data_IF_142230865991
#
_entry.id   IF_142230865991
#
_cell.length_a   1.000
_cell.length_b   1.000
_cell.length_c   1.000
_cell.angle_alpha   90.00
_cell.angle_beta   90.00
_cell.angle_gamma   90.00
#
_symmetry.space_group_name_H-M   'P 1'
#
loop_
_entity.id
_entity.type
_entity.pdbx_description
1 polymer ?
#
# COMPACT_ATOMS: atom_id res chain seq x y z
N UNK A 1 11.08 7.05 7.83
CA UNK A 1 10.26 6.63 6.99
C UNK A 1 10.02 8.28 6.11
N UNK A 2 9.44 8.60 7.13
CA UNK A 2 8.79 10.10 6.95
C UNK A 2 9.69 10.93 6.28
N UNK A 3 10.93 11.52 6.91
CA UNK A 3 11.68 12.39 6.79
C UNK A 3 12.11 12.19 5.30
N UNK A 4 12.04 10.83 5.11
CA UNK A 4 13.06 10.63 3.56
C UNK A 4 11.92 11.39 2.23
N UNK A 5 10.58 10.98 2.29
CA UNK A 5 9.62 11.88 1.73
C UNK A 5 9.46 12.70 1.36
N UNK A 6 9.65 13.65 2.97
CA UNK A 6 9.71 15.17 2.96
C UNK A 6 10.44 15.81 2.36
N UNK A 7 11.85 15.12 2.57
CA UNK A 7 12.98 15.56 1.86
C UNK A 7 13.02 15.41 0.59
N UNK A 8 12.69 14.33 -0.15
CA UNK A 8 12.35 14.01 -1.47
C UNK A 8 11.34 15.11 -2.14
N UNK A 9 10.32 15.34 -1.33
CA UNK A 9 9.12 16.28 -1.83
C UNK A 9 10.09 17.67 -1.70
N UNK A 10 11.00 17.98 -0.96
CA UNK A 10 11.21 19.59 -0.62
C UNK A 10 12.61 20.05 -1.93
N UNK A 11 13.06 18.81 -2.13
CA UNK A 11 14.17 18.69 -2.87
C UNK A 11 13.77 19.13 -4.48
N UNK A 12 11.93 18.13 -4.93
CA UNK A 12 11.61 17.89 -6.09
C UNK A 12 10.15 18.78 -6.23
N UNK A 13 10.04 20.16 -5.82
CA UNK A 13 8.77 20.94 -5.18
C UNK A 13 7.77 21.13 -6.33
N UNK A 14 8.04 20.82 -7.92
CA UNK A 14 7.76 20.79 -8.71
C UNK A 14 6.94 19.21 -9.44
N UNK A 15 7.41 17.87 -8.16
CA UNK A 15 6.98 16.95 -8.91
C UNK A 15 5.81 16.58 -8.11
N UNK A 16 5.19 15.29 -8.54
CA UNK A 16 4.38 13.96 -7.82
C UNK A 16 5.18 13.16 -7.26
N UNK A 17 5.65 13.04 -6.06
CA UNK A 17 6.51 11.67 -5.18
C UNK A 17 4.74 10.63 -5.02
N UNK A 18 5.06 9.92 -5.91
CA UNK A 18 4.58 8.27 -5.68
C UNK A 18 5.36 7.11 -4.70
N UNK A 19 5.01 6.94 -3.51
CA UNK A 19 5.14 6.06 -3.01
C UNK A 19 4.31 4.96 -2.71
N UNK A 20 5.41 3.88 -2.84
CA UNK A 20 4.49 2.08 -2.90
C UNK A 20 5.18 2.07 -1.67
N UNK A 21 4.58 2.05 -0.46
CA UNK A 21 4.66 0.69 0.89
C UNK A 21 2.95 0.58 0.89
N UNK A 22 3.52 -0.33 2.42
CA UNK A 22 2.97 -1.65 2.62
C UNK A 22 1.69 -0.93 3.63
N UNK A 23 0.34 -1.12 3.73
CA UNK A 23 -0.63 0.03 4.28
C UNK A 23 -0.73 0.13 5.72
N UNK A 24 -0.24 -0.59 6.11
CA UNK A 24 0.35 0.21 7.87
C UNK A 24 1.01 1.36 7.95
N UNK A 25 1.67 1.87 6.64
CA UNK A 25 2.73 2.65 6.58
C UNK A 25 2.02 3.64 6.36
N UNK A 26 0.74 3.62 4.95
CA UNK A 26 0.69 4.46 4.48
C UNK A 26 -0.55 5.23 5.06
N UNK A 27 -1.07 4.59 5.95
CA UNK A 27 -2.58 5.35 7.02
C UNK A 27 -1.94 6.66 7.31
N UNK A 28 -2.94 7.35 7.59
CA UNK A 28 -3.16 8.75 8.09
C UNK A 28 -3.10 8.91 9.55
N UNK A 29 -3.75 8.14 9.95
CA UNK A 29 -3.79 8.50 11.47
C UNK A 29 -3.35 6.96 12.03
N UNK A 30 -3.01 6.78 13.07
CA UNK A 30 -2.94 5.77 14.24
C UNK A 30 -4.54 5.19 14.66
N UNK A 31 -4.44 3.80 13.81
CA UNK A 31 -5.83 2.73 14.09
C UNK A 31 -5.63 2.08 15.50
N UNK A 32 -6.73 1.75 15.93
CA UNK A 32 -6.89 0.53 16.76
C UNK A 32 -5.54 -0.39 16.53
N UNK A 33 -5.13 -0.84 17.95
CA UNK A 33 -3.66 -2.07 17.69
C UNK A 33 -2.46 -1.82 17.08
N UNK A 34 -2.61 -0.85 16.27
CA UNK A 34 -0.97 -0.47 15.84
C UNK A 34 -0.49 0.14 16.44
N UNK A 35 0.77 -0.67 17.10
CA UNK A 35 2.27 -0.41 17.79
C UNK A 35 3.07 0.70 17.53
N UNK A 36 2.85 1.73 16.71
CA UNK A 36 3.52 2.81 16.22
C UNK A 36 2.54 3.68 15.44
N UNK A 37 2.96 4.70 15.18
CA UNK A 37 2.47 5.88 14.12
C UNK A 37 2.82 5.45 12.71
N UNK A 38 1.64 5.48 12.17
CA UNK A 38 2.21 5.56 10.38
C UNK A 38 3.07 5.93 9.78
N UNK A 39 4.35 5.82 9.27
CA UNK A 39 4.71 6.86 8.47
C UNK A 39 4.24 7.86 7.91
N UNK A 40 3.17 7.96 6.91
CA UNK A 40 2.61 8.99 6.19
C UNK A 40 1.68 9.69 7.36
N UNK A 41 1.49 9.35 8.41
CA UNK A 41 1.10 10.20 9.50
C UNK A 41 2.13 11.61 9.97
N UNK A 42 2.84 11.00 9.72
CA UNK A 42 3.92 12.57 10.35
C UNK A 42 4.41 13.80 9.13
N UNK A 43 3.79 13.62 7.72
CA UNK A 43 3.59 14.29 6.24
C UNK A 43 2.24 15.42 6.74
N UNK A 44 2.70 16.70 6.07
CA UNK A 44 1.65 17.46 6.31
C UNK A 44 0.58 16.70 5.69
N UNK A 45 -0.35 17.22 5.94
CA UNK A 45 -2.05 16.37 5.40
C UNK A 45 -2.64 16.71 4.12
N UNK A 46 -2.43 18.23 4.01
CA UNK A 46 -3.06 18.88 3.07
C UNK A 46 -1.66 18.88 1.84
N UNK A 47 -0.68 17.95 1.66
CA UNK A 47 0.26 17.82 0.77
C UNK A 47 0.24 16.21 0.17
N UNK A 48 -0.26 15.27 0.89
CA UNK A 48 -0.63 14.01 1.02
C UNK A 48 -1.90 13.36 0.56
N UNK A 49 -1.91 12.68 -0.37
CA UNK A 49 -3.08 11.80 -1.13
C UNK A 49 -2.87 10.06 -0.70
N UNK A 50 -3.40 9.62 0.34
CA UNK A 50 -2.86 8.18 0.91
C UNK A 50 -4.60 7.17 0.15
N UNK A 51 -3.58 5.72 -0.24
CA UNK A 51 -4.54 5.62 -1.33
C UNK A 51 -4.48 3.90 -0.85
N UNK A 52 -5.58 3.46 -0.75
CA UNK A 52 -5.25 2.07 -0.14
C UNK A 52 -5.74 1.26 -1.23
N UNK A 53 -4.74 0.14 -1.25
CA UNK A 53 -4.91 -0.65 -2.95
C UNK A 53 -6.11 -1.73 -2.94
N UNK A 54 -6.77 -1.97 -3.24
CA UNK A 54 -8.08 -2.37 -3.37
C UNK A 54 -8.34 -3.94 -4.33
N UNK A 55 -7.56 -4.99 -4.69
CA UNK A 55 -7.83 -6.07 -4.89
C UNK A 55 -9.10 -6.29 -5.42
N UNK A 56 -8.96 -7.17 -6.40
CA UNK A 56 -10.39 -7.82 -6.43
C UNK A 56 -10.55 -8.90 -6.20
N UNK A 57 -9.56 -10.12 -6.69
CA UNK A 57 -9.36 -11.41 -6.02
C UNK A 57 -7.87 -11.38 -6.46
N UNK A 58 -7.18 -12.66 -6.03
CA UNK A 58 -5.59 -13.17 -6.69
C UNK A 58 -4.65 -13.96 -5.64
N UNK A 59 -3.62 -13.56 -5.92
CA UNK A 59 -2.75 -13.94 -5.14
C UNK A 59 -1.36 -12.78 -4.73
N UNK A 60 -1.24 -12.93 -3.39
CA UNK A 60 0.47 -12.34 -3.33
C UNK A 60 1.29 -13.33 -3.24
N UNK A 61 2.53 -12.95 -3.10
CA UNK A 61 3.45 -13.61 -2.39
C UNK A 61 4.02 -13.25 -1.23
N UNK A 62 3.52 -14.01 0.02
CA UNK A 62 3.65 -13.42 1.31
C UNK A 62 4.40 -15.13 2.28
N UNK A 63 4.19 -14.52 3.10
CA UNK A 63 5.07 -15.73 4.20
C UNK A 63 3.22 -15.87 5.50
N UNK A 64 2.75 -16.97 5.18
CA UNK A 64 1.85 -17.51 6.71
C UNK A 64 2.27 -18.64 7.57
N UNK A 65 0.84 -19.22 8.22
CA UNK A 65 1.23 -20.01 9.20
C UNK A 65 1.97 -21.41 8.05
N UNK A 66 1.21 -21.76 7.08
CA UNK A 66 2.26 -22.79 6.49
C UNK A 66 3.33 -22.61 5.66
N UNK A 67 4.11 -21.54 5.41
CA UNK A 67 5.31 -21.04 4.88
C UNK A 67 5.29 -19.90 4.07
N UNK A 68 6.26 -19.35 3.45
CA UNK A 68 6.15 -18.51 2.70
C UNK A 68 6.06 -18.52 1.03
N UNK A 69 5.14 -18.51 0.27
CA UNK A 69 4.69 -18.36 -0.88
C UNK A 69 3.36 -17.59 -1.25
N UNK A 70 3.14 -17.94 -2.55
CA UNK A 70 1.82 -17.61 -3.07
C UNK A 70 1.11 -18.01 -2.29
N UNK A 71 0.15 -16.70 -1.74
CA UNK A 71 -0.97 -17.32 -0.89
C UNK A 71 -2.06 -16.28 -1.38
N UNK A 72 -3.51 -16.70 -1.45
CA UNK A 72 -4.90 -16.30 -1.97
C UNK A 72 -4.62 -14.94 -1.28
N UNK A 73 -5.83 -13.93 -1.86
CA UNK A 73 -5.81 -12.26 -1.43
C UNK A 73 -7.45 -12.49 -1.76
N UNK A 74 -7.99 -12.21 -0.51
CA UNK A 74 -9.40 -11.72 -0.42
C UNK A 74 -9.66 -10.27 -0.99
N UNK A 75 -9.54 -9.91 -1.98
CA UNK A 75 -9.92 -8.72 -2.36
C UNK A 75 -11.68 -8.30 -1.94
N UNK A 76 -12.21 -6.79 -1.65
CA UNK A 76 -12.79 -5.84 -1.60
C UNK A 76 -13.05 -5.69 -2.98
N UNK A 77 -11.88 -5.56 -3.80
CA UNK A 77 -12.75 -4.74 -5.22
C UNK A 77 -13.65 -5.59 -6.11
N UNK A 78 -14.70 -4.83 -6.42
CA UNK A 78 -15.74 -5.20 -7.11
C UNK A 78 -15.59 -4.93 -8.92
N UNK A 79 -14.61 -3.71 -9.23
CA UNK A 79 -14.32 -3.55 -10.30
C UNK A 79 -13.38 -4.34 -11.32
N UNK A 80 -13.97 -4.61 -12.38
CA UNK A 80 -13.53 -4.94 -13.48
C UNK A 80 -12.51 -4.25 -14.41
N UNK A 81 -11.82 -3.17 -14.11
CA UNK A 81 -10.98 -2.08 -14.86
C UNK A 81 -10.63 -0.91 -13.44
N UNK A 82 -9.57 -0.39 -14.69
CA UNK A 82 -8.46 0.28 -13.34
C UNK A 82 -9.30 1.07 -12.93
N UNK A 83 -9.52 1.71 -11.50
CA UNK A 83 -9.88 3.28 -11.30
C UNK A 83 -9.03 3.84 -9.98
N UNK A 84 -9.26 5.08 -9.67
CA UNK A 84 -9.12 5.30 -8.67
C UNK A 84 -9.95 6.34 -7.84
N UNK A 85 -9.90 6.48 -6.59
CA UNK A 85 -11.56 7.18 -5.92
C UNK A 85 -11.23 7.81 -5.29
N UNK A 86 -11.61 8.63 -4.92
CA UNK A 86 -11.23 9.87 -4.23
C UNK A 86 -12.30 9.51 -2.64
N UNK A 87 -12.47 9.67 -1.52
CA UNK A 87 -13.46 9.42 -0.57
C UNK A 87 -13.90 10.48 0.42
N UNK A 88 -14.83 10.97 0.62
CA UNK A 88 -15.66 12.29 0.72
C UNK A 88 -14.99 12.85 2.59
N UNK A 89 -14.83 11.76 3.06
CA UNK A 89 -13.77 11.80 4.34
C UNK A 89 -12.66 10.81 4.49
N UNK A 90 -11.43 10.78 5.32
CA UNK A 90 -10.89 10.01 5.76
C UNK A 90 -11.31 8.38 6.31
N UNK A 91 -11.56 7.37 5.49
CA UNK A 91 -11.74 6.02 6.37
C UNK A 91 -11.23 5.29 6.34
N UNK A 92 -11.19 4.13 7.20
CA UNK A 92 -9.98 3.59 7.49
C UNK A 92 -8.46 3.99 7.66
N UNK A 93 -8.07 5.23 7.74
CA UNK A 93 -6.82 5.91 7.81
C UNK A 93 -6.87 6.10 6.13
N UNK A 94 -7.54 5.98 5.36
CA UNK A 94 -6.87 6.94 3.38
C UNK A 94 -7.85 7.71 3.33
N UNK A 95 -7.36 8.36 2.31
CA UNK A 95 -8.56 9.48 1.45
C UNK A 95 -8.83 9.05 0.06
N UNK A 96 -8.27 7.95 0.06
CA UNK A 96 -8.87 7.16 -1.22
C UNK A 96 -8.99 5.77 -1.76
N UNK A 97 -9.41 5.27 -2.69
CA UNK A 97 -8.75 3.78 -2.82
C UNK A 97 -7.92 3.93 -4.24
N UNK A 98 -7.41 2.98 -4.85
CA UNK A 98 -7.18 2.56 -5.91
C UNK A 98 -7.03 1.02 -6.50
N UNK A 99 -7.23 0.66 -7.74
CA UNK A 99 -7.23 -0.70 -8.45
C UNK A 99 -6.73 -0.84 -9.78
N UNK A 100 -6.35 -1.34 -9.36
CA UNK A 100 -5.52 -1.93 -11.53
C UNK A 100 -6.87 -2.69 -12.17
N UNK A 101 -7.71 -3.60 -11.80
CA UNK A 101 -9.40 -4.11 -12.55
C UNK A 101 -8.88 -5.16 -12.47
N UNK A 102 -7.69 -5.52 -12.56
CA UNK A 102 -7.52 -7.21 -12.42
C UNK A 102 -6.86 -7.85 -11.32
N UNK A 103 -7.53 -9.79 -11.48
CA UNK A 103 -7.27 -10.46 -10.43
C UNK A 103 -5.44 -10.31 -10.45
N UNK A 104 -5.10 -10.25 -9.25
CA UNK A 104 -3.79 -9.73 -8.86
C UNK A 104 -3.31 -11.03 -9.13
N UNK A 105 -1.69 -11.37 -9.39
CA UNK A 105 -0.86 -13.11 -9.63
C UNK A 105 0.19 -12.52 -8.64
N UNK A 106 0.89 -13.50 -7.62
CA UNK A 106 1.83 -13.62 -6.68
C UNK A 106 3.45 -13.80 -7.97
N UNK A 107 4.33 -12.62 -7.80
CA UNK A 107 5.33 -12.52 -8.24
C UNK A 107 6.42 -13.23 -7.42
N UNK A 108 6.77 -14.18 -7.78
CA UNK A 108 8.50 -15.05 -6.87
C UNK A 108 9.01 -13.65 -6.46
N UNK A 109 10.01 -14.02 -5.32
CA UNK A 109 11.26 -12.78 -4.97
C UNK A 109 11.43 -12.59 -5.96
N UNK A 110 12.55 -11.41 -5.78
CA UNK A 110 13.15 -11.43 -7.22
C UNK A 110 14.46 -11.88 -6.96
N UNK A 111 14.95 -12.18 -5.89
CA UNK A 111 16.13 -13.24 -5.38
C UNK A 111 15.80 -14.02 -5.01
N UNK A 112 15.75 -15.74 -5.64
CA UNK A 112 14.67 -16.72 -5.64
C UNK A 112 15.45 -17.37 -4.16
N UNK A 113 14.45 -18.13 -3.41
CA UNK A 113 15.35 -19.13 -2.07
C UNK A 113 16.89 -19.77 -2.84
N UNK A 114 17.74 -19.34 -2.14
CA UNK A 114 19.30 -19.84 -2.87
C UNK A 114 18.97 -21.42 -2.30
N UNK A 115 18.91 -22.52 -3.16
CA UNK A 115 18.86 -24.05 -2.97
C UNK A 115 20.01 -24.14 -2.65
N UNK A 116 19.46 -24.70 -1.19
CA UNK A 116 20.53 -25.83 -0.53
C UNK A 116 20.85 -26.30 -0.68
N UNK A 117 22.31 -26.71 -1.32
CA UNK A 117 23.16 -27.88 -2.07
C UNK A 117 23.69 -29.16 -1.02
#
# INVERSE_FOLDING_TARGET
>A
MADRWASLADTHPNSVVLILVGSLHAHLVRQPGMMFAPAASHLPAADVLSLQSEPATGSAWNCQQDGCGPHSLSGKGTHKSAYVRALPTITDGFNGVFSVGTSLTASPPAIGPVSAR
#
